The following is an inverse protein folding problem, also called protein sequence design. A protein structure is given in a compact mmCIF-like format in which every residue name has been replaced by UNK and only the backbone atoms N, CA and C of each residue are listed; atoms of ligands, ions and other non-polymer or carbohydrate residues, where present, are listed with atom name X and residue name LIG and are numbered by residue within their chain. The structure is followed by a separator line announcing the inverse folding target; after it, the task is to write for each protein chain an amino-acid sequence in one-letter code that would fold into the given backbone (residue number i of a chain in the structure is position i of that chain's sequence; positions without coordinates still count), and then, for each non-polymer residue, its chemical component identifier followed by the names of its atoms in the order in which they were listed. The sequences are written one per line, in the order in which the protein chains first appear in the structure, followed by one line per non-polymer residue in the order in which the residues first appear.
data_IF_223729934301
#
_entry.id   IF_223729934301
#
_cell.length_a   1.000
_cell.length_b   1.000
_cell.length_c   1.000
_cell.angle_alpha   90.00
_cell.angle_beta   90.00
_cell.angle_gamma   90.00
#
_symmetry.space_group_name_H-M   'P 1'
#
loop_
_entity.id
_entity.type
_entity.pdbx_description
1 polymer ?
#
# COMPACT_ATOMS: atom_id res chain seq x y z
N UNK A 1 10.59 8.71 29.62
CA UNK A 1 10.92 8.70 28.19
C UNK A 1 12.33 7.58 27.82
N UNK A 2 11.55 6.92 27.20
CA UNK A 2 12.60 5.40 26.25
C UNK A 2 13.06 6.14 25.31
N UNK A 3 14.41 5.37 24.62
CA UNK A 3 14.64 5.85 23.18
C UNK A 3 13.79 5.30 22.48
N UNK A 4 12.54 4.26 22.57
CA UNK A 4 11.63 3.95 21.48
C UNK A 4 10.70 5.07 21.54
N UNK A 5 10.02 5.22 22.80
CA UNK A 5 9.63 6.61 22.97
C UNK A 5 9.81 7.81 22.16
N UNK A 6 10.48 8.23 22.34
CA UNK A 6 11.49 8.92 21.33
C UNK A 6 11.96 9.11 19.74
N UNK A 7 12.23 8.13 19.45
CA UNK A 7 12.36 7.59 18.25
C UNK A 7 10.53 7.89 17.20
N UNK A 8 9.57 7.05 18.19
CA UNK A 8 7.95 7.20 17.43
C UNK A 8 7.63 8.97 17.39
N UNK A 9 8.29 9.34 18.56
CA UNK A 9 7.72 10.90 18.61
C UNK A 9 8.45 11.48 17.38
N UNK A 10 9.88 11.68 16.86
CA UNK A 10 10.56 11.71 16.05
C UNK A 10 9.56 11.31 15.09
N UNK A 11 9.53 10.44 14.80
CA UNK A 11 8.45 9.83 13.45
C UNK A 11 7.15 10.48 13.25
N UNK A 12 6.41 10.60 14.34
CA UNK A 12 5.26 11.49 14.06
C UNK A 12 5.77 12.87 13.53
N UNK A 13 6.26 13.55 14.05
CA UNK A 13 6.78 14.87 13.55
C UNK A 13 7.31 15.20 12.36
N UNK A 14 8.30 14.24 12.38
CA UNK A 14 8.53 13.71 10.65
C UNK A 14 7.12 13.86 9.66
N UNK A 15 6.43 12.47 10.37
CA UNK A 15 5.36 12.20 9.19
C UNK A 15 4.39 13.55 8.85
N UNK A 16 4.24 14.58 10.09
CA UNK A 16 3.26 15.85 10.00
C UNK A 16 4.23 16.52 9.11
N UNK A 17 5.27 17.05 8.77
CA UNK A 17 5.59 17.78 8.43
C UNK A 17 5.99 17.12 6.90
N UNK A 18 6.31 15.52 6.45
CA UNK A 18 6.49 15.29 5.19
C UNK A 18 5.38 15.32 4.66
N UNK A 19 3.54 14.85 5.20
CA UNK A 19 2.28 14.66 4.87
C UNK A 19 1.85 16.38 3.89
N UNK A 20 2.72 17.29 4.51
CA UNK A 20 2.01 18.84 4.31
C UNK A 20 2.66 19.68 3.25
N UNK A 21 4.32 19.30 3.44
CA UNK A 21 4.93 19.95 2.77
C UNK A 21 5.87 19.20 1.61
N UNK A 22 6.14 19.30 0.34
CA UNK A 22 6.93 19.15 -0.89
C UNK A 22 8.50 18.55 0.18
N UNK A 23 8.86 16.78 -0.37
CA UNK A 23 9.77 16.62 0.21
C UNK A 23 11.17 17.46 0.43
N UNK A 24 11.45 17.91 -1.02
CA UNK A 24 12.74 19.07 -0.91
C UNK A 24 12.63 20.33 0.26
N UNK A 25 11.57 20.64 0.34
CA UNK A 25 11.55 21.31 1.79
C UNK A 25 11.07 21.36 3.16
N UNK A 26 11.12 19.73 3.09
CA UNK A 26 11.58 19.41 4.83
C UNK A 26 13.07 19.61 5.11
N UNK A 27 13.26 20.20 6.21
CA UNK A 27 14.63 20.06 6.56
C UNK A 27 14.79 19.60 7.94
N UNK A 28 15.78 18.57 8.07
CA UNK A 28 15.97 18.16 9.24
C UNK A 28 16.18 18.86 10.50
N UNK A 29 16.56 20.18 10.07
CA UNK A 29 16.04 21.41 10.94
C UNK A 29 15.23 21.43 11.89
N UNK A 30 14.01 21.57 11.04
CA UNK A 30 12.36 21.52 11.35
C UNK A 30 11.87 20.72 12.14
N UNK A 31 12.32 19.57 11.78
CA UNK A 31 11.88 18.74 12.45
C UNK A 31 12.23 18.65 14.35
N UNK A 32 13.62 18.45 14.16
CA UNK A 32 14.89 18.75 15.37
C UNK A 32 13.68 20.24 16.41
N UNK A 33 13.42 21.07 15.31
CA UNK A 33 12.61 22.24 15.83
C UNK A 33 11.85 22.19 16.53
N UNK A 34 11.02 21.41 15.90
CA UNK A 34 9.48 21.22 16.39
C UNK A 34 8.95 19.81 17.27
N UNK A 35 10.40 19.02 17.47
CA UNK A 35 10.19 17.97 18.57
C UNK A 35 10.81 18.73 19.88
N UNK A 36 11.71 20.07 19.59
CA UNK A 36 12.33 20.19 20.57
C UNK A 36 13.50 19.77 21.36
N UNK A 37 14.35 19.01 20.31
CA UNK A 37 15.50 18.87 20.32
C UNK A 37 16.53 18.97 19.59
N UNK A 38 17.46 18.92 20.04
CA UNK A 38 18.82 19.08 19.06
C UNK A 38 19.35 18.29 18.02
N UNK A 39 19.90 19.05 17.02
CA UNK A 39 19.87 18.67 15.94
C UNK A 39 20.92 16.94 16.09
N UNK A 40 22.02 16.77 17.31
CA UNK A 40 22.76 16.05 17.04
C UNK A 40 21.89 14.66 17.60
N UNK A 41 20.59 15.52 18.66
CA UNK A 41 20.09 14.10 18.76
C UNK A 41 19.64 13.33 17.88
N UNK A 42 18.40 14.26 16.87
CA UNK A 42 17.61 13.70 15.67
C UNK A 42 18.70 12.67 14.83
N UNK A 43 19.91 13.40 14.47
CA UNK A 43 20.67 12.70 13.54
C UNK A 43 21.27 11.00 14.41
N UNK A 44 21.13 11.09 15.66
CA UNK A 44 21.17 10.14 16.25
C UNK A 44 20.77 8.63 15.76
N UNK A 45 19.20 8.67 15.57
CA UNK A 45 18.14 8.54 15.59
C UNK A 45 17.93 8.12 14.00
N UNK A 46 17.93 9.04 13.01
CA UNK A 46 17.91 8.99 11.55
C UNK A 46 18.93 10.18 11.03
N UNK A 47 20.34 9.47 10.43
CA UNK A 47 20.96 9.88 9.79
C UNK A 47 21.07 10.45 8.84
N UNK A 48 20.23 10.96 8.14
CA UNK A 48 19.84 11.80 7.36
C UNK A 48 18.05 11.89 6.91
N UNK A 49 17.47 12.99 6.25
CA UNK A 49 16.35 13.26 5.42
C UNK A 49 15.61 11.81 4.75
N UNK A 50 16.72 11.00 4.04
CA UNK A 50 16.13 9.71 3.47
C UNK A 50 15.60 8.29 4.12
N UNK A 51 16.59 8.45 5.55
CA UNK A 51 16.16 7.62 6.54
C UNK A 51 15.44 7.97 7.44
N UNK A 52 14.70 9.18 7.82
CA UNK A 52 14.37 9.34 8.11
C UNK A 52 12.60 9.57 7.86
N UNK A 53 12.75 9.49 6.45
CA UNK A 53 11.20 9.51 5.23
C UNK A 53 11.55 7.76 5.18
N UNK A 54 11.97 7.17 5.02
CA UNK A 54 12.35 5.45 4.50
C UNK A 54 11.44 5.25 6.19
N UNK A 55 11.98 5.31 7.21
CA UNK A 55 11.29 5.10 8.42
C UNK A 55 9.34 5.07 8.81
N UNK A 56 9.31 6.55 8.24
CA UNK A 56 8.18 6.75 8.02
C UNK A 56 7.27 6.24 7.65
N UNK A 57 7.66 6.24 6.36
CA UNK A 57 6.87 5.55 4.86
C UNK A 57 6.45 3.85 5.51
N UNK A 58 7.68 3.34 6.31
CA UNK A 58 8.06 1.92 6.81
C UNK A 58 6.48 1.52 7.68
N UNK A 59 6.72 2.91 8.75
CA UNK A 59 5.79 3.18 9.40
C UNK A 59 4.31 3.26 8.97
N UNK A 60 3.81 4.18 8.67
CA UNK A 60 2.78 4.53 7.83
C UNK A 60 1.70 2.85 7.23
N UNK A 61 3.39 2.25 6.07
CA UNK A 61 2.36 0.72 5.87
C UNK A 61 2.30 0.32 6.55
N UNK A 62 2.82 -0.18 7.50
CA UNK A 62 2.25 -1.52 8.89
C UNK A 62 1.12 -0.83 9.32
N UNK A 63 0.89 0.36 9.67
CA UNK A 63 -0.37 1.06 10.22
C UNK A 63 -1.24 0.43 8.99
N UNK A 64 -1.13 0.88 7.63
CA UNK A 64 -2.37 0.34 6.74
C UNK A 64 -2.50 -0.70 6.86
N UNK A 65 -1.40 -2.18 6.51
CA UNK A 65 -1.67 -3.39 7.21
C UNK A 65 -2.77 -3.36 7.75
N UNK A 66 -2.46 -3.00 9.39
CA UNK A 66 -3.00 -3.58 10.29
C UNK A 66 -4.86 -2.96 10.23
N UNK A 67 -4.65 -2.09 9.73
CA UNK A 67 -6.35 -1.59 9.35
C UNK A 67 -6.38 -2.44 7.87
N UNK A 68 -6.00 -3.36 7.15
CA UNK A 68 -6.91 -4.31 6.09
C UNK A 68 -6.81 -5.36 6.63
N UNK A 69 -7.37 -5.78 7.61
CA UNK A 69 -7.50 -6.82 8.12
C UNK A 69 -8.47 -7.38 7.69
N UNK A 70 -8.67 -8.57 6.92
CA UNK A 70 -10.02 -9.35 6.34
C UNK A 70 -10.28 -10.29 7.82
N UNK A 71 -12.10 -9.92 8.71
CA UNK A 71 -12.28 -10.77 9.00
C UNK A 71 -13.00 -11.99 8.44
N UNK A 72 -12.31 -13.26 8.67
CA UNK A 72 -13.48 -14.37 7.96
C UNK A 72 -14.87 -14.01 7.55
N UNK A 73 -15.43 -13.52 8.69
CA UNK A 73 -16.88 -13.45 9.38
C UNK A 73 -17.61 -12.95 8.38
N UNK A 74 -16.83 -11.87 7.44
CA UNK A 74 -17.47 -10.31 6.95
C UNK A 74 -17.62 -10.91 5.25
N UNK A 75 -18.31 -11.11 4.65
CA UNK A 75 -18.23 -11.05 3.00
C UNK A 75 -16.89 -11.09 2.21
N UNK A 76 -16.45 -11.34 1.77
CA UNK A 76 -14.89 -10.38 0.67
C UNK A 76 -15.37 -9.26 0.28
N UNK A 77 -16.45 -9.32 -0.46
CA UNK A 77 -16.65 -8.03 -1.77
C UNK A 77 -16.40 -6.54 -0.04
N UNK A 78 -17.38 -7.34 1.03
CA UNK A 78 -17.74 -6.03 2.00
C UNK A 78 -16.08 -5.66 2.72
N UNK A 79 -15.04 -6.66 3.10
CA UNK A 79 -14.10 -6.45 3.35
C UNK A 79 -13.04 -5.69 2.58
N UNK A 80 -13.11 -6.26 1.22
CA UNK A 80 -12.55 -5.37 0.20
C UNK A 80 -12.80 -4.13 0.09
N UNK A 81 -13.98 -3.81 0.20
CA UNK A 81 -14.51 -2.35 0.16
C UNK A 81 -14.07 -1.52 0.81
N UNK A 82 -14.07 -2.11 2.69
CA UNK A 82 -13.41 -1.10 3.37
C UNK A 82 -12.00 -0.89 3.29
N UNK A 83 -10.75 -2.13 3.13
CA UNK A 83 -9.65 -1.96 2.94
C UNK A 83 -9.56 -0.96 2.16
N UNK A 84 -10.28 -0.97 0.58
CA UNK A 84 -10.20 0.07 0.17
C UNK A 84 -10.07 1.55 0.30
N UNK A 85 -11.55 1.73 1.11
CA UNK A 85 -11.65 2.98 1.32
C UNK A 85 -11.01 3.67 2.62
N UNK A 86 -10.11 2.61 3.81
CA UNK A 86 -9.11 2.76 4.40
C UNK A 86 -7.94 3.36 3.62
N UNK A 87 -7.56 2.39 2.63
CA UNK A 87 -6.97 3.02 1.67
C UNK A 87 -6.39 3.82 1.11
N UNK A 88 -7.78 4.56 0.43
CA UNK A 88 -7.98 5.88 -0.51
C UNK A 88 -8.21 7.06 0.67
N UNK A 89 -8.51 6.63 1.65
CA UNK A 89 -8.68 7.87 2.87
C UNK A 89 -7.31 8.18 3.11
N UNK A 90 -6.41 7.00 3.34
CA UNK A 90 -5.34 7.37 4.04
C UNK A 90 -4.22 8.32 3.03
N UNK A 91 -4.31 7.59 1.59
CA UNK A 91 -4.12 8.24 0.44
C UNK A 91 -4.12 9.56 0.51
N UNK A 92 -5.17 10.23 0.62
CA UNK A 92 -5.77 11.59 0.17
C UNK A 92 -5.55 12.20 1.84
N UNK A 93 -4.59 11.50 2.94
CA UNK A 93 -4.89 12.68 4.17
C UNK A 93 -3.29 12.87 4.11
N UNK A 94 -2.55 11.80 3.09
CA UNK A 94 -1.41 11.61 3.45
C UNK A 94 -0.17 12.00 1.76
N UNK A 95 -1.18 12.86 0.92
CA UNK A 95 -1.11 13.08 -0.15
C UNK A 95 0.69 13.61 -0.70
N UNK A 96 1.41 14.39 0.19
CA UNK A 96 2.58 14.53 0.16
C UNK A 96 3.57 13.52 0.05
N UNK A 97 3.28 12.54 1.12
CA UNK A 97 3.96 11.51 1.73
C UNK A 97 4.30 10.04 0.44
N UNK A 98 3.01 10.33 0.30
CA UNK A 98 2.49 9.45 -0.97
C UNK A 98 3.04 9.77 -2.18
N UNK A 99 2.92 10.76 -2.79
CA UNK A 99 2.99 11.18 -3.55
C UNK A 99 4.94 11.05 -4.33
N UNK A 100 5.75 11.40 -3.21
CA UNK A 100 7.11 11.51 -2.48
C UNK A 100 7.17 10.23 -3.08
N UNK A 101 7.40 9.16 -2.26
CA UNK A 101 7.74 7.91 -2.15
C UNK A 101 7.24 7.45 -3.98
N UNK A 102 6.01 8.00 -4.45
CA UNK A 102 6.06 6.95 -5.66
C UNK A 102 6.52 7.71 -7.16
N UNK A 103 7.04 8.84 -7.22
CA UNK A 103 7.41 9.59 -7.96
C UNK A 103 9.02 10.46 -7.49
N UNK A 104 8.86 11.44 -6.46
CA UNK A 104 10.33 11.90 -6.46
C UNK A 104 11.24 11.18 -6.18
N UNK A 105 10.90 9.76 -5.23
CA UNK A 105 11.42 8.70 -4.56
C UNK A 105 11.45 7.25 -5.25
N UNK A 106 11.12 7.53 -6.95
CA UNK A 106 10.36 6.03 -7.13
C UNK A 106 11.35 5.18 -7.41
N UNK A 107 12.87 5.75 -7.77
CA UNK A 107 14.37 5.07 -7.75
C UNK A 107 14.77 4.44 -6.76
N UNK A 108 14.09 4.90 -5.65
CA UNK A 108 15.29 5.12 -4.24
C UNK A 108 14.70 3.33 -3.89
N UNK A 109 15.84 2.59 -3.97
CA UNK A 109 15.93 0.78 -3.02
C UNK A 109 15.07 0.27 -1.77
N UNK A 110 15.46 1.39 -0.95
CA UNK A 110 14.56 1.74 0.32
C UNK A 110 13.21 1.82 0.19
N UNK A 111 12.61 2.41 -0.35
CA UNK A 111 11.35 2.59 -1.04
C UNK A 111 10.59 1.78 -1.23
N UNK A 112 11.09 1.14 -2.22
CA UNK A 112 11.18 0.56 -3.31
C UNK A 112 10.72 -1.12 -3.01
N UNK A 113 11.70 -0.81 -1.70
CA UNK A 113 11.44 -2.69 -1.14
C UNK A 113 10.31 -2.56 0.21
N UNK A 114 10.04 -0.88 0.77
CA UNK A 114 9.10 -0.83 1.30
C UNK A 114 7.35 -1.40 0.42
N UNK A 115 7.91 -0.43 -0.24
CA UNK A 115 6.39 -0.94 -1.40
C UNK A 115 6.11 -2.15 -1.77
N UNK A 116 7.16 -2.56 -1.99
CA UNK A 116 6.84 -4.34 -2.62
C UNK A 116 6.44 -5.14 -1.28
N UNK A 117 6.87 -4.77 -0.12
CA UNK A 117 6.90 -5.61 1.15
C UNK A 117 5.50 -5.89 1.42
N UNK A 118 5.10 -4.53 1.70
CA UNK A 118 3.39 -3.90 2.09
C UNK A 118 2.83 -4.87 0.78
N UNK A 119 2.88 -4.86 -0.52
CA UNK A 119 1.92 -5.39 -1.67
C UNK A 119 2.05 -6.64 -1.65
N UNK A 120 3.01 -7.43 -1.23
CA UNK A 120 3.41 -8.93 -0.91
C UNK A 120 2.43 -9.46 0.59
N UNK A 121 2.90 -8.68 1.50
CA UNK A 121 1.40 -9.12 2.86
C UNK A 121 0.56 -8.73 2.29
N UNK A 122 -0.41 -7.70 1.65
CA UNK A 122 -1.81 -7.44 1.40
C UNK A 122 -2.14 -8.78 0.30
N UNK A 123 -1.16 -9.24 -0.61
CA UNK A 123 -1.34 -10.07 -1.76
C UNK A 123 -1.85 -11.72 -0.62
N UNK A 124 -0.68 -11.83 0.74
CA UNK A 124 -0.83 -12.98 1.24
C UNK A 124 -2.01 -13.22 2.38
N UNK A 125 -2.42 -12.03 2.53
CA UNK A 125 -3.53 -11.79 3.57
C UNK A 125 -4.75 -12.01 2.53
N UNK A 126 -4.93 -11.04 1.32
CA UNK A 126 -6.05 -11.92 0.51
C UNK A 126 -6.02 -13.57 -0.03
N UNK A 127 -5.00 -13.65 -0.46
CA UNK A 127 -5.27 -15.03 -0.92
C UNK A 127 -5.78 -15.99 0.34
N UNK A 128 -5.27 -15.98 1.41
CA UNK A 128 -5.39 -16.80 2.90
C UNK A 128 -6.86 -16.72 2.52
N UNK A 129 -7.70 -15.60 2.89
CA UNK A 129 -9.13 -15.29 2.70
C UNK A 129 -9.52 -16.08 1.46
N UNK A 130 -9.79 -16.49 0.25
CA UNK A 130 -9.94 -16.84 -0.99
C UNK A 130 -9.96 -18.76 -0.64
N UNK A 131 -9.40 -19.13 0.39
CA UNK A 131 -9.59 -20.69 0.56
C UNK A 131 -9.09 -21.48 -0.90
N UNK A 132 -8.07 -20.99 -1.79
CA UNK A 132 -7.69 -21.46 -2.93
C UNK A 132 -6.57 -22.22 -2.83
N UNK A 133 -6.66 -24.02 -3.59
CA UNK A 133 -5.53 -24.19 -3.89
C UNK A 133 -4.91 -24.81 -5.09
N UNK A 134 -3.49 -24.97 -5.27
CA UNK A 134 -3.27 -25.73 -6.63
C UNK A 134 -2.92 -24.01 -7.42
N UNK A 135 -3.63 -24.23 -9.02
CA UNK A 135 -3.46 -23.47 -10.16
C UNK A 135 -3.92 -22.88 -9.83
N UNK A 136 -5.42 -22.58 -9.32
CA UNK A 136 -6.09 -21.74 -8.99
C UNK A 136 -5.56 -20.58 -8.20
N UNK A 137 -4.92 -21.03 -7.57
CA UNK A 137 -3.97 -20.34 -6.08
C UNK A 137 -3.05 -19.50 -6.71
N UNK A 138 -2.44 -19.84 -7.49
CA UNK A 138 -1.50 -19.04 -8.74
C UNK A 138 -2.17 -18.22 -9.04
N UNK A 139 -2.91 -18.43 -10.19
CA UNK A 139 -3.40 -17.51 -11.31
C UNK A 139 -4.12 -16.03 -9.65
N UNK A 140 -4.80 -16.47 -8.81
CA UNK A 140 -5.53 -15.40 -8.08
C UNK A 140 -3.87 -15.18 -7.44
N UNK A 141 -3.11 -14.96 -6.97
CA UNK A 141 -1.84 -14.72 -6.94
C UNK A 141 -1.48 -13.25 -7.19
N UNK A 142 -1.77 -13.76 -9.00
CA UNK A 142 -0.97 -13.21 -9.75
C UNK A 142 -2.34 -11.81 -10.37
N UNK A 143 -3.00 -12.36 -9.82
CA UNK A 143 -4.38 -11.38 -10.45
C UNK A 143 -4.31 -10.42 -9.22
N UNK A 144 -4.31 -10.87 -8.10
CA UNK A 144 -4.24 -10.08 -6.95
C UNK A 144 -2.95 -9.15 -7.19
N UNK A 145 -1.74 -9.47 -7.30
CA UNK A 145 -0.70 -8.90 -7.39
C UNK A 145 -0.80 -8.00 -8.25
N UNK A 146 -1.30 -7.90 -9.24
CA UNK A 146 -1.37 -7.04 -10.84
C UNK A 146 -2.50 -5.82 -10.25
N UNK A 147 -3.93 -6.52 -9.37
CA UNK A 147 -4.83 -5.93 -9.01
C UNK A 147 -4.31 -4.76 -7.56
N UNK A 148 -3.35 -5.01 -6.58
CA UNK A 148 -3.02 -4.12 -5.79
C UNK A 148 -2.22 -3.17 -6.19
N UNK A 149 -0.88 -3.34 -7.34
CA UNK A 149 -0.60 -2.31 -8.33
C UNK A 149 -1.54 -1.00 -9.28
N UNK A 150 -2.50 -1.86 -9.46
CA UNK A 150 -3.58 -1.06 -10.36
C UNK A 150 -4.05 -0.42 -9.11
N UNK A 151 -4.80 -0.39 -8.27
CA UNK A 151 -5.22 0.19 -6.98
C UNK A 151 -4.05 1.54 -6.43
N UNK A 152 -3.22 0.86 -6.31
CA UNK A 152 -1.57 2.26 -6.54
C UNK A 152 -1.58 2.88 -7.14
N UNK A 153 -1.53 2.97 -8.28
CA UNK A 153 -1.70 3.59 -9.74
C UNK A 153 -3.12 4.30 -10.11
N UNK A 154 -4.42 3.99 -9.96
CA UNK A 154 -5.26 4.44 -9.37
C UNK A 154 -5.35 5.89 -8.88
N UNK A 155 -4.93 5.64 -7.68
CA UNK A 155 -5.33 6.60 -6.16
C UNK A 155 -4.26 7.66 -6.53
N UNK A 156 -2.86 7.24 -7.06
CA UNK A 156 -1.26 8.09 -7.78
C UNK A 156 -2.27 8.95 -8.56
N UNK A 157 -2.94 8.15 -9.68
CA UNK A 157 -3.55 9.48 -10.71
C UNK A 157 -4.98 10.19 -10.36
N UNK A 158 -5.56 10.04 -9.07
CA UNK A 158 -6.09 10.60 -8.69
C UNK A 158 -5.86 11.95 -7.84
N UNK A 159 -4.68 11.39 -7.20
CA UNK A 159 -4.54 12.57 -6.22
C UNK A 159 -3.96 13.75 -7.00
N UNK A 160 -2.79 13.50 -8.25
CA UNK A 160 -2.09 14.00 -9.57
C UNK A 160 -3.45 14.93 -10.00
N UNK A 161 -4.16 14.09 -10.62
CA UNK A 161 -5.30 14.94 -11.49
C UNK A 161 -6.44 15.85 -11.25
N UNK A 162 -7.27 15.20 -10.14
CA UNK A 162 -8.54 15.56 -9.09
C UNK A 162 -9.32 15.19 -10.41
N UNK A 163 -9.10 14.41 -11.28
CA UNK A 163 -10.17 14.76 -12.57
C UNK A 163 -11.14 13.54 -12.84
N UNK A 164 -11.13 13.04 -11.57
CA UNK A 164 -12.24 12.19 -11.50
C UNK A 164 -12.49 12.05 -9.87
N UNK A 165 -13.49 11.27 -8.81
CA UNK A 165 -13.75 11.60 -7.49
C UNK A 165 -13.64 10.40 -7.22
N UNK A 166 -13.16 10.07 -5.49
CA UNK A 166 -13.23 9.23 -4.75
C UNK A 166 -14.16 7.96 -5.03
N UNK A 167 -15.04 7.95 -4.96
CA UNK A 167 -16.21 7.04 -5.10
C UNK A 167 -16.50 6.23 -6.67
N UNK A 168 -15.60 7.06 -7.85
CA UNK A 168 -15.01 6.82 -9.05
C UNK A 168 -13.81 5.59 -8.99
N UNK A 169 -12.80 6.17 -8.16
CA UNK A 169 -11.24 5.79 -7.35
C UNK A 169 -11.97 4.22 -7.06
N UNK A 170 -12.85 3.91 -6.19
CA UNK A 170 -12.86 3.22 -5.03
C UNK A 170 -14.17 2.07 -6.31
N UNK A 171 -14.88 2.16 -6.80
CA UNK A 171 -15.59 1.62 -8.01
C UNK A 171 -15.16 0.89 -8.81
N UNK A 172 -14.05 1.58 -9.66
CA UNK A 172 -13.30 0.98 -10.53
C UNK A 172 -12.46 -0.03 -9.84
N UNK A 173 -12.03 0.11 -8.78
CA UNK A 173 -10.83 -0.69 -8.05
C UNK A 173 -11.71 -1.86 -7.81
N UNK A 174 -12.83 -1.73 -6.84
CA UNK A 174 -13.61 -2.90 -6.60
C UNK A 174 -14.36 -3.97 -7.87
N UNK A 175 -14.92 -2.84 -8.66
CA UNK A 175 -15.51 -3.98 -9.55
C UNK A 175 -14.26 -4.61 -10.75
N UNK A 176 -12.87 -4.25 -10.75
CA UNK A 176 -11.51 -4.91 -11.78
C UNK A 176 -11.47 -6.34 -10.62
N UNK A 177 -11.27 -5.58 -9.34
CA UNK A 177 -11.07 -7.03 -8.52
C UNK A 177 -12.14 -7.91 -8.67
N UNK A 178 -13.49 -8.00 -8.65
CA UNK A 178 -14.63 -8.99 -8.79
C UNK A 178 -14.20 -9.91 -10.23
N UNK A 179 -14.07 -9.23 -10.90
CA UNK A 179 -13.69 -9.40 -12.28
C UNK A 179 -12.68 -10.37 -12.74
N UNK A 180 -11.83 -10.29 -12.18
CA UNK A 180 -10.33 -10.75 -12.24
C UNK A 180 -10.32 -12.06 -11.23
N UNK A 181 -11.14 -12.50 -9.85
CA UNK A 181 -11.64 -13.12 -9.33
C UNK A 181 -12.48 -13.73 -10.47
N UNK A 182 -13.78 -14.19 -10.36
CA UNK A 182 -14.10 -14.39 -11.29
C UNK A 182 -13.47 -15.27 -12.62
N UNK A 183 -12.52 -14.38 -13.44
CA UNK A 183 -11.78 -14.96 -14.42
C UNK A 183 -11.19 -16.06 -14.04
N UNK A 184 -10.30 -16.01 -12.46
CA UNK A 184 -9.42 -16.88 -12.18
C UNK A 184 -10.41 -18.16 -11.87
N UNK A 185 -11.23 -18.19 -11.41
CA UNK A 185 -12.08 -19.03 -11.20
C UNK A 185 -12.82 -20.34 -12.26
N UNK A 186 -12.69 -19.27 -13.44
CA UNK A 186 -13.31 -19.65 -14.84
C UNK A 186 -12.22 -20.74 -15.30
N UNK A 187 -10.86 -20.32 -15.24
CA UNK A 187 -9.35 -20.68 -15.57
C UNK A 187 -9.63 -22.29 -15.52
N UNK A 188 -10.28 -22.93 -14.37
CA UNK A 188 -10.81 -24.64 -14.03
C UNK A 188 -11.69 -25.33 -15.05
N UNK A 189 -12.50 -24.43 -15.50
CA UNK A 189 -13.53 -24.90 -16.50
C UNK A 189 -12.45 -25.53 -17.75
N UNK A 190 -11.48 -24.99 -18.30
CA UNK A 190 -11.20 -25.02 -19.64
C UNK A 190 -9.95 -25.84 -19.49
N UNK A 191 -9.35 -26.49 -18.62
CA UNK A 191 -8.47 -27.52 -18.24
C UNK A 191 -8.61 -28.49 -18.17
N UNK A 192 -10.31 -29.37 -18.01
CA UNK A 192 -10.64 -30.70 -17.90
C UNK A 192 -10.91 -30.76 -19.42
N UNK A 193 -10.95 -30.19 -20.66
CA UNK A 193 -11.24 -30.46 -21.99
C UNK A 193 -10.12 -31.13 -22.64
N UNK A 194 -9.79 -32.19 -22.30
CA UNK A 194 -8.89 -33.61 -22.91
C UNK A 194 -8.79 -33.01 -24.31
N UNK A 195 -7.65 -33.04 -24.95
CA UNK A 195 -7.37 -33.10 -26.80
C UNK A 195 -7.32 -34.32 -27.29
N UNK A 196 -7.71 -35.56 -26.03
CA UNK A 196 -7.85 -37.13 -26.64
C UNK A 196 -8.90 -37.24 -27.26
N UNK A 197 -10.07 -36.57 -27.34
CA UNK A 197 -11.23 -37.30 -28.03
C UNK A 197 -11.40 -36.86 -29.79
N UNK A 198 -10.24 -36.52 -30.42
CA UNK A 198 -10.65 -35.80 -31.86
C UNK A 198 -9.45 -36.89 -32.68
N UNK A 199 -9.48 -38.34 -32.37
CA UNK A 199 -8.92 -39.01 -33.17
C UNK A 199 -9.68 -40.62 -32.60
N UNK A 200 -11.66 -40.70 -33.41
CA UNK A 200 -11.41 -42.01 -34.18
C UNK A 200 -12.47 -41.54 -35.16
#
# INVERSE_FOLDING_TARGET
MTPEERRNELLDIGAELFATRPYDEVLMEDVAERAGVSRALLYRYFPGKGELFAAIYRHAAEQLLDLSRVDPAVPLEEAVSAGLDAHIDYFAANRCTVLTANRTLCGDPVIQAIINDELSALRARMLDACCLAGRQRDVASAALHAWLVFVRVMCLEWLETQNFDRGEVRSVCLRTLLAALAAAEDCHATSVADPLERKL
#
